data_IF_703571274737
#
_entry.id   IF_703571274737
#
_cell.length_a   1.000
_cell.length_b   1.000
_cell.length_c   1.000
_cell.angle_alpha   90.00
_cell.angle_beta   90.00
_cell.angle_gamma   90.00
#
_symmetry.space_group_name_H-M   'P 1'
#
loop_
_entity.id
_entity.type
_entity.pdbx_description
1 polymer ?
#
# COMPACT_ATOMS: atom_id res chain seq x y z
N UNK A 1 -16.79 11.68 -12.19
CA UNK A 1 -16.42 12.41 -13.98
C UNK A 1 -16.91 11.66 -15.11
N UNK A 2 -18.18 12.27 -15.92
CA UNK A 2 -18.88 11.41 -17.02
C UNK A 2 -18.21 10.36 -17.79
N UNK A 3 -18.39 9.60 -17.93
CA UNK A 3 -18.07 8.60 -19.10
C UNK A 3 -17.99 8.81 -19.97
N UNK A 4 -16.79 9.54 -21.20
CA UNK A 4 -17.24 10.20 -22.40
C UNK A 4 -18.09 8.72 -23.42
N UNK A 5 -19.23 9.17 -23.71
CA UNK A 5 -19.83 7.90 -24.74
C UNK A 5 -18.77 7.86 -25.99
N UNK A 6 -18.38 6.99 -26.16
CA UNK A 6 -17.81 6.89 -27.39
C UNK A 6 -18.65 7.29 -28.73
N UNK A 7 -17.96 8.23 -29.17
CA UNK A 7 -18.54 8.99 -30.59
C UNK A 7 -18.64 8.13 -31.32
N UNK A 8 -19.48 6.91 -32.18
CA UNK A 8 -19.70 5.86 -32.49
C UNK A 8 -20.28 6.43 -34.15
N UNK A 9 -19.50 6.42 -35.23
CA UNK A 9 -20.21 7.15 -36.25
C UNK A 9 -19.76 8.60 -36.89
N UNK A 10 -18.81 9.05 -35.76
CA UNK A 10 -18.55 10.23 -36.50
C UNK A 10 -17.33 10.62 -37.40
N UNK A 11 -18.11 10.80 -38.72
CA UNK A 11 -17.09 10.99 -40.02
C UNK A 11 -16.30 12.25 -40.20
N UNK A 12 -15.02 12.36 -39.97
CA UNK A 12 -14.09 12.83 -39.88
C UNK A 12 -13.87 13.61 -41.06
N UNK A 13 -13.05 15.06 -41.34
CA UNK A 13 -12.89 15.77 -42.50
C UNK A 13 -11.32 15.06 -43.12
N UNK A 14 -10.89 15.19 -44.44
CA UNK A 14 -10.15 14.57 -45.10
C UNK A 14 -8.66 15.73 -44.41
N UNK A 15 -9.31 16.94 -44.39
CA UNK A 15 -7.96 17.96 -43.51
C UNK A 15 -7.93 17.61 -42.03
N UNK A 16 -8.58 17.12 -41.12
CA UNK A 16 -8.31 16.30 -39.59
C UNK A 16 -7.78 15.35 -40.35
N UNK A 17 -7.38 14.21 -41.16
CA UNK A 17 -6.90 13.51 -41.56
C UNK A 17 -5.78 13.67 -42.22
N UNK A 18 -5.12 14.72 -43.11
CA UNK A 18 -3.83 15.32 -43.22
C UNK A 18 -3.05 15.81 -42.67
N UNK A 19 -3.81 16.52 -41.46
CA UNK A 19 -3.16 17.17 -40.04
C UNK A 19 -2.48 16.16 -39.37
N UNK A 20 -3.53 15.23 -39.08
CA UNK A 20 -3.07 14.19 -38.46
C UNK A 20 -1.37 13.25 -38.53
N UNK A 21 -1.64 13.04 -40.27
CA UNK A 21 -0.03 12.15 -40.67
C UNK A 21 0.85 13.90 -40.98
N UNK A 22 0.46 14.93 -40.84
CA UNK A 22 1.55 15.95 -40.72
C UNK A 22 2.50 15.79 -39.51
N UNK A 23 1.58 16.09 -38.37
CA UNK A 23 1.89 15.77 -36.78
C UNK A 23 2.79 14.55 -36.41
N UNK A 24 2.47 13.50 -36.95
CA UNK A 24 3.11 12.32 -36.66
C UNK A 24 4.25 12.42 -37.82
N UNK A 25 4.20 12.48 -38.81
CA UNK A 25 5.48 13.29 -38.97
C UNK A 25 6.72 13.55 -38.60
N UNK A 26 5.75 14.99 -37.87
CA UNK A 26 6.83 15.24 -36.78
C UNK A 26 7.36 14.90 -35.46
N UNK A 27 6.81 13.57 -35.51
CA UNK A 27 6.86 12.74 -34.25
C UNK A 27 6.25 12.96 -33.20
N UNK A 28 5.03 13.58 -32.98
CA UNK A 28 3.78 13.32 -32.04
C UNK A 28 3.11 12.00 -31.92
N UNK A 29 2.90 11.72 -30.75
CA UNK A 29 2.41 10.28 -30.61
C UNK A 29 0.91 10.25 -30.93
N UNK A 30 0.27 9.23 -31.10
CA UNK A 30 -1.14 8.97 -31.38
C UNK A 30 -1.73 9.51 -29.99
N UNK A 31 -1.57 9.48 -29.23
CA UNK A 31 -2.85 10.21 -27.85
C UNK A 31 -2.42 11.75 -28.05
N UNK A 32 -1.37 12.34 -28.48
CA UNK A 32 -1.26 13.92 -28.50
C UNK A 32 -2.00 14.38 -29.75
N UNK A 33 -2.12 13.31 -30.43
CA UNK A 33 -2.63 13.80 -31.96
C UNK A 33 -3.84 13.47 -31.41
N UNK A 34 -4.47 12.63 -31.07
CA UNK A 34 -5.96 12.19 -30.61
C UNK A 34 -6.84 13.71 -29.54
N UNK A 35 -5.91 13.95 -28.96
CA UNK A 35 -6.02 15.10 -27.90
C UNK A 35 -6.38 16.30 -28.35
N UNK A 36 -5.23 16.40 -29.73
CA UNK A 36 -5.12 17.80 -29.96
C UNK A 36 -6.30 17.86 -30.97
N UNK A 37 -6.92 16.92 -32.26
CA UNK A 37 -7.63 16.96 -33.12
C UNK A 37 -8.96 16.23 -32.40
N UNK A 38 -9.10 16.36 -30.99
CA UNK A 38 -10.33 15.80 -30.53
C UNK A 38 -11.32 14.89 -31.06
N UNK A 39 -10.19 13.62 -31.63
CA UNK A 39 -10.33 12.19 -32.58
C UNK A 39 -10.81 11.27 -31.26
N UNK A 40 -10.91 9.86 -31.94
CA UNK A 40 -10.67 8.69 -30.97
C UNK A 40 -9.36 8.09 -30.89
N UNK A 41 -8.47 7.76 -30.23
CA UNK A 41 -7.33 7.06 -30.38
C UNK A 41 -7.29 6.07 -30.82
N UNK A 42 -8.47 4.98 -31.59
CA UNK A 42 -8.48 4.36 -32.75
C UNK A 42 -8.38 5.07 -33.81
N UNK A 43 -8.85 5.65 -34.07
CA UNK A 43 -8.86 6.58 -35.63
C UNK A 43 -7.94 7.31 -35.45
N UNK A 44 -7.26 7.56 -34.85
CA UNK A 44 -5.77 8.26 -35.10
C UNK A 44 -4.71 6.95 -35.46
N UNK A 45 -5.11 6.09 -34.62
CA UNK A 45 -4.45 4.62 -35.10
C UNK A 45 -4.84 4.56 -36.27
N UNK A 46 -5.54 3.83 -36.89
CA UNK A 46 -5.88 4.04 -37.74
C UNK A 46 -5.57 4.43 -39.33
N UNK A 47 -5.53 6.09 -38.96
CA UNK A 47 -4.68 6.53 -39.63
C UNK A 47 -3.29 6.57 -39.66
N UNK A 48 -2.50 6.28 -38.96
CA UNK A 48 -1.49 6.40 -39.05
C UNK A 48 -0.63 5.21 -39.07
N UNK A 49 -1.00 3.99 -38.52
CA UNK A 49 -0.43 2.76 -38.03
C UNK A 49 0.73 2.22 -39.11
N UNK A 50 0.41 2.78 -40.63
CA UNK A 50 1.46 2.56 -41.70
C UNK A 50 2.98 3.35 -41.42
N UNK A 51 2.39 5.12 -40.51
CA UNK A 51 3.71 5.74 -40.84
C UNK A 51 4.99 5.07 -39.26
N UNK A 52 6.40 4.85 -39.72
CA UNK A 52 7.52 4.20 -38.96
C UNK A 52 7.89 5.76 -38.61
N UNK A 53 8.20 5.84 -37.51
CA UNK A 53 9.00 6.76 -36.59
C UNK A 53 10.53 6.32 -36.79
N UNK A 54 10.98 7.37 -37.05
CA UNK A 54 12.57 7.69 -36.93
C UNK A 54 13.16 7.15 -35.59
N UNK A 55 14.42 6.73 -35.03
CA UNK A 55 14.82 6.16 -34.00
C UNK A 55 15.47 7.58 -33.12
N UNK A 56 15.87 9.08 -33.61
CA UNK A 56 15.61 10.03 -32.82
C UNK A 56 14.15 10.74 -32.78
N UNK A 57 13.24 10.51 -33.22
CA UNK A 57 12.12 10.91 -32.99
C UNK A 57 11.76 10.02 -32.10
N UNK A 58 11.58 8.71 -31.70
CA UNK A 58 11.71 7.96 -30.96
C UNK A 58 12.15 8.14 -29.28
N UNK A 59 13.29 8.60 -29.50
CA UNK A 59 14.21 9.05 -28.55
C UNK A 59 13.59 10.33 -27.40
N UNK A 60 12.95 11.40 -28.78
CA UNK A 60 12.50 12.18 -27.84
C UNK A 60 11.08 12.11 -27.84
N UNK A 61 10.43 11.45 -27.96
CA UNK A 61 9.27 11.09 -27.77
C UNK A 61 9.47 10.32 -26.27
N UNK A 62 10.18 9.65 -26.25
CA UNK A 62 10.73 8.75 -24.72
C UNK A 62 11.10 9.42 -23.67
N UNK A 63 12.08 10.73 -24.12
CA UNK A 63 12.11 11.72 -23.17
C UNK A 63 11.31 13.02 -22.50
N UNK A 64 10.06 13.07 -23.72
CA UNK A 64 8.88 13.64 -23.78
C UNK A 64 8.03 12.81 -22.62
N UNK A 65 8.25 11.58 -22.62
CA UNK A 65 6.84 10.55 -21.49
C UNK A 65 7.20 11.30 -20.20
N UNK A 66 6.00 11.81 -19.92
CA UNK A 66 6.09 11.80 -18.06
C UNK A 66 5.81 10.90 -17.68
N UNK A 67 6.79 9.61 -17.38
CA UNK A 67 7.09 8.69 -16.31
C UNK A 67 6.68 10.02 -14.91
N UNK A 68 5.39 9.39 -14.66
CA UNK A 68 4.63 10.01 -13.16
C UNK A 68 5.62 9.15 -12.00
N UNK A 69 6.50 9.72 -11.65
CA UNK A 69 7.42 9.06 -10.65
C UNK A 69 6.45 9.26 -9.42
N UNK A 70 5.74 8.62 -8.66
CA UNK A 70 5.02 8.27 -7.63
C UNK A 70 5.92 8.79 -6.10
N UNK A 71 5.96 10.03 -5.06
CA UNK A 71 6.53 9.48 -4.16
C UNK A 71 6.52 8.33 -3.40
N UNK A 72 7.45 8.29 -2.19
CA UNK A 72 7.13 7.08 -1.46
C UNK A 72 5.92 7.65 -0.60
N UNK A 73 5.63 8.79 -0.49
CA UNK A 73 4.57 9.03 0.32
C UNK A 73 3.66 8.85 -0.31
N UNK A 74 2.87 9.02 -1.55
CA UNK A 74 2.29 8.73 -2.64
C UNK A 74 2.05 7.18 -2.40
N UNK A 75 3.19 6.68 -2.71
CA UNK A 75 2.59 5.03 -3.03
C UNK A 75 2.51 4.55 -1.84
N UNK A 76 2.58 5.20 -0.52
CA UNK A 76 2.20 4.20 0.99
C UNK A 76 1.06 4.79 0.96
N UNK A 77 0.15 6.51 0.24
CA UNK A 77 -0.98 6.55 0.38
C UNK A 77 -1.89 5.73 -0.36
N UNK A 78 -1.34 5.23 -1.48
CA UNK A 78 -2.18 4.71 -2.67
C UNK A 78 -2.00 3.04 -1.78
N UNK A 79 -1.14 2.60 -1.30
CA UNK A 79 -0.82 1.56 -0.51
C UNK A 79 -1.94 1.03 0.14
N UNK A 80 -2.12 2.37 1.04
CA UNK A 80 -3.04 2.11 2.30
C UNK A 80 -4.72 1.78 1.91
N UNK A 81 -4.67 2.92 1.16
CA UNK A 81 -5.94 2.74 0.42
C UNK A 81 -6.48 1.87 -0.11
N UNK A 82 -5.46 1.04 -1.07
CA UNK A 82 -5.97 -0.46 -1.72
C UNK A 82 -6.11 -1.45 -0.34
N UNK A 83 -5.65 -1.25 0.47
CA UNK A 83 -5.18 -2.20 1.53
C UNK A 83 -7.01 -3.06 1.85
N UNK A 84 -6.78 -4.78 0.99
CA UNK A 84 -7.73 -5.28 1.73
C UNK A 84 -8.24 -5.44 2.61
N UNK A 85 -9.47 -5.51 2.67
CA UNK A 85 -10.30 -5.13 3.86
C UNK A 85 -9.55 -6.27 5.37
N UNK A 86 -9.57 -7.86 4.63
CA UNK A 86 -8.86 -8.92 5.87
C UNK A 86 -7.47 -8.15 6.10
N UNK A 87 -6.89 -7.56 5.45
CA UNK A 87 -5.71 -7.12 5.71
C UNK A 87 -5.71 -5.61 6.69
N UNK A 88 -6.90 -5.09 6.73
CA UNK A 88 -6.97 -4.08 7.62
C UNK A 88 -6.88 -3.80 9.11
N UNK A 89 -5.73 -3.53 10.28
CA UNK A 89 -5.80 -3.86 11.15
C UNK A 89 -7.15 -3.45 12.04
N UNK A 90 -7.43 -4.63 12.58
CA UNK A 90 -8.67 -4.52 13.24
C UNK A 90 -8.70 -3.92 14.54
N UNK A 91 -7.40 -3.98 15.19
CA UNK A 91 -7.72 -3.20 16.58
C UNK A 91 -7.11 -2.12 16.66
N UNK A 92 -7.45 -0.49 17.31
CA UNK A 92 -6.50 0.49 17.87
C UNK A 92 -5.68 0.42 18.73
N UNK A 93 -5.40 0.99 18.68
CA UNK A 93 -3.84 1.11 20.00
C UNK A 93 -4.30 1.04 21.30
N UNK A 94 -5.25 1.23 21.88
CA UNK A 94 -5.90 1.30 22.83
C UNK A 94 -6.06 0.11 23.25
N UNK A 95 -7.32 -0.68 21.90
CA UNK A 95 -7.66 -1.82 22.02
C UNK A 95 -6.28 -3.25 22.43
N UNK A 96 -5.29 -2.35 22.19
CA UNK A 96 -4.22 -3.70 22.09
C UNK A 96 -3.55 -3.73 23.22
N UNK A 97 -3.66 -2.43 23.74
CA UNK A 97 -2.84 -2.12 25.32
C UNK A 97 -3.88 -2.86 26.30
N UNK A 98 -5.50 -2.71 25.97
CA UNK A 98 -6.58 -2.97 27.26
C UNK A 98 -6.44 -4.50 26.97
N UNK A 99 -5.98 -4.58 25.86
CA UNK A 99 -5.99 -6.70 25.99
C UNK A 99 -4.35 -7.41 27.04
N UNK A 100 -3.47 -6.10 27.13
CA UNK A 100 -2.20 -6.30 28.11
C UNK A 100 -3.05 -6.02 29.38
N UNK A 101 -4.05 -5.27 29.62
CA UNK A 101 -4.02 -4.65 30.95
C UNK A 101 -5.39 -6.13 31.32
N UNK A 102 -5.86 -6.63 30.62
CA UNK A 102 -7.33 -7.66 31.04
C UNK A 102 -6.97 -8.89 31.07
N UNK A 103 -5.61 -9.03 30.22
CA UNK A 103 -4.58 -10.85 31.10
C UNK A 103 -3.96 -10.26 32.10
N UNK A 104 -4.00 -8.84 32.81
CA UNK A 104 -3.06 -8.71 34.18
C UNK A 104 -4.19 -9.30 35.16
N UNK A 105 -5.35 -8.20 34.40
CA UNK A 105 -6.33 -8.18 35.57
C UNK A 105 -6.98 -9.95 35.69
N UNK A 106 -6.77 -10.68 34.85
CA UNK A 106 -7.04 -12.43 35.20
C UNK A 106 -6.30 -13.34 35.54
N UNK A 107 -4.95 -12.87 35.39
CA UNK A 107 -3.59 -13.73 35.60
C UNK A 107 -3.17 -13.53 36.39
N UNK A 108 -3.12 -11.98 36.84
CA UNK A 108 -2.29 -11.43 37.91
C UNK A 108 -0.69 -11.29 37.82
N UNK A 109 -0.56 -11.02 36.55
CA UNK A 109 0.92 -11.62 35.32
C UNK A 109 0.67 -11.15 34.66
N UNK A 110 2.18 -10.43 33.48
CA UNK A 110 2.33 -10.30 32.24
C UNK A 110 2.14 -11.11 31.53
N UNK A 111 1.42 -11.08 30.26
CA UNK A 111 1.55 -11.89 29.19
C UNK A 111 2.92 -12.13 28.54
N UNK A 112 3.33 -13.61 28.62
CA UNK A 112 4.34 -13.51 27.48
C UNK A 112 4.05 -13.21 25.64
N UNK A 113 4.90 -12.75 25.13
CA UNK A 113 4.93 -12.26 23.90
C UNK A 113 4.73 -13.80 23.15
N UNK A 114 4.66 -15.03 23.46
CA UNK A 114 4.40 -15.68 22.25
C UNK A 114 2.83 -16.20 22.92
N UNK A 115 2.28 -16.09 24.14
CA UNK A 115 0.74 -16.08 24.44
C UNK A 115 -0.28 -15.21 23.86
N UNK A 116 0.65 -14.96 23.16
CA UNK A 116 -0.24 -13.73 22.02
C UNK A 116 0.36 -14.01 20.58
N UNK A 117 -0.67 -14.61 19.79
CA UNK A 117 -0.72 -14.70 18.61
C UNK A 117 -1.02 -13.16 17.65
N UNK A 118 -1.03 -12.45 18.25
CA UNK A 118 -0.64 -11.10 17.54
C UNK A 118 0.55 -10.38 17.68
N UNK A 119 2.03 -11.15 18.13
CA UNK A 119 2.85 -10.28 18.50
C UNK A 119 3.21 -9.09 17.46
N UNK A 120 3.18 -9.65 16.10
CA UNK A 120 3.62 -8.88 15.02
C UNK A 120 2.90 -7.31 14.98
N UNK A 121 1.72 -7.63 15.46
CA UNK A 121 0.92 -5.86 15.54
C UNK A 121 1.18 -5.26 16.83
N UNK A 122 1.93 -5.63 17.65
CA UNK A 122 2.37 -5.06 18.72
C UNK A 122 3.78 -4.70 18.40
N UNK A 123 4.65 -5.46 17.40
CA UNK A 123 5.61 -4.86 16.89
C UNK A 123 5.49 -3.36 16.25
N UNK A 124 4.48 -3.50 15.50
CA UNK A 124 4.53 -2.78 13.94
C UNK A 124 4.37 -1.63 14.62
N UNK A 125 3.33 -1.47 15.72
CA UNK A 125 2.68 -0.50 15.78
C UNK A 125 3.46 -0.05 17.10
N UNK A 126 4.06 -0.38 18.50
CA UNK A 126 4.35 -0.14 19.47
C UNK A 126 6.05 -0.23 19.32
N UNK A 127 6.87 -0.70 18.26
CA UNK A 127 7.68 -1.14 17.88
C UNK A 127 8.23 -2.23 18.44
N UNK A 128 8.23 -2.89 20.08
CA UNK A 128 8.46 -3.73 20.13
C UNK A 128 7.14 -3.90 21.32
N UNK A 129 7.76 -5.59 22.27
CA UNK A 129 6.59 -5.95 22.67
C UNK A 129 6.68 -5.27 24.20
N UNK A 130 7.76 -4.87 24.43
CA UNK A 130 8.67 -4.57 25.90
C UNK A 130 7.43 -3.02 25.96
N UNK A 131 7.98 -2.49 24.89
CA UNK A 131 7.55 -0.82 24.68
C UNK A 131 5.76 -1.01 24.66
N UNK A 132 5.14 -2.09 24.39
CA UNK A 132 3.48 -1.72 24.58
C UNK A 132 3.10 -2.38 25.71
N UNK A 133 3.99 -3.23 26.72
CA UNK A 133 4.00 -3.40 28.09
C UNK A 133 4.20 -2.52 29.00
N UNK A 134 5.43 -1.50 28.59
CA UNK A 134 5.56 0.13 29.38
C UNK A 134 4.03 0.65 29.01
N UNK A 135 4.08 0.81 27.71
CA UNK A 135 2.83 1.85 27.38
C UNK A 135 1.45 1.51 28.01
N UNK A 136 1.26 0.25 28.27
CA UNK A 136 -0.02 -0.16 29.48
C UNK A 136 0.09 -0.31 30.75
N UNK A 137 1.43 0.55 30.95
CA UNK A 137 1.62 0.46 32.48
C UNK A 137 1.80 -0.73 33.73
N UNK A 138 3.12 -1.45 32.97
CA UNK A 138 3.21 -2.51 33.12
C UNK A 138 5.14 -2.51 33.38
N UNK A 139 5.59 -3.48 34.46
CA UNK A 139 7.42 -3.51 34.06
C UNK A 139 7.43 -4.26 32.97
N UNK A 140 8.74 -4.02 32.35
CA UNK A 140 8.82 -4.50 30.92
C UNK A 140 9.86 -5.76 31.95
N UNK A 141 9.39 -7.38 31.37
CA UNK A 141 10.27 -7.94 31.68
C UNK A 141 11.76 -8.69 30.02
N UNK A 142 12.71 -8.45 30.79
CA UNK A 142 13.92 -7.96 29.53
C UNK A 142 14.53 -9.83 29.29
N UNK A 143 14.12 -10.42 30.16
CA UNK A 143 14.18 -12.00 30.13
C UNK A 143 13.34 -12.55 30.62
N UNK A 144 13.20 -13.81 29.79
CA UNK A 144 12.18 -15.39 30.10
C UNK A 144 13.23 -15.63 31.71
N UNK A 145 11.88 -15.41 32.29
CA UNK A 145 11.84 -15.94 34.10
C UNK A 145 12.83 -14.69 35.00
N UNK A 146 12.59 -13.85 34.57
CA UNK A 146 13.44 -12.62 35.54
C UNK A 146 12.40 -12.59 36.75
N UNK A 147 11.64 -13.20 36.84
CA UNK A 147 10.63 -13.34 38.25
C UNK A 147 10.40 -14.49 38.60
N UNK A 148 11.06 -15.42 39.80
CA UNK A 148 10.60 -16.43 40.14
C UNK A 148 9.23 -16.44 40.63
N UNK A 149 8.60 -17.94 40.51
CA UNK A 149 7.13 -18.17 41.31
C UNK A 149 7.14 -19.19 41.91
N UNK A 150 6.36 -19.42 42.93
CA UNK A 150 5.96 -20.68 44.08
C UNK A 150 4.81 -20.98 43.12
N UNK A 151 5.30 -22.10 42.89
CA UNK A 151 4.51 -23.38 42.67
C UNK A 151 3.30 -24.00 43.63
N UNK A 152 2.15 -24.60 43.57
CA UNK A 152 1.29 -24.80 44.18
C UNK A 152 1.44 -26.04 45.23
N UNK A 153 2.46 -26.63 45.27
CA UNK A 153 3.48 -27.65 46.35
C UNK A 153 4.64 -26.99 46.91
N UNK A 154 4.95 -25.35 46.65
CA UNK A 154 5.66 -25.04 46.95
C UNK A 154 7.12 -25.01 46.80
N UNK A 155 7.64 -25.74 45.64
CA UNK A 155 8.70 -25.32 45.23
C UNK A 155 8.71 -23.73 44.29
N UNK A 156 10.06 -23.30 44.02
CA UNK A 156 10.59 -21.87 43.34
C UNK A 156 10.62 -22.42 42.29
N UNK A 157 9.37 -22.46 41.02
CA UNK A 157 9.91 -22.58 39.97
C UNK A 157 9.98 -21.53 38.77
N UNK A 158 11.16 -21.04 37.90
CA UNK A 158 10.66 -20.33 36.82
C UNK A 158 9.89 -20.86 35.77
N UNK A 159 9.01 -22.00 35.62
CA UNK A 159 7.83 -22.18 34.98
C UNK A 159 6.80 -21.47 35.57
N UNK A 160 5.95 -20.71 34.71
CA UNK A 160 4.59 -20.59 35.08
C UNK A 160 3.24 -21.31 35.70
N UNK A 161 3.53 -22.48 34.56
CA UNK A 161 2.74 -23.94 34.21
C UNK A 161 1.86 -24.13 35.46
N UNK A 162 2.84 -23.96 36.35
CA UNK A 162 2.38 -24.91 37.51
C UNK A 162 2.20 -23.57 39.13
N UNK A 163 2.22 -22.29 38.44
CA UNK A 163 2.25 -21.17 39.64
C UNK A 163 0.79 -20.93 40.55
N UNK A 164 0.62 -20.70 41.24
CA UNK A 164 -0.71 -20.70 42.49
C UNK A 164 -1.35 -19.35 41.97
#
# INVERSE_FOLDING_TARGET
MAKTKGRNGVRHTIETKTEAILMRKIGRTHREIAAALNISLATAWLWLKDIQITPSQKLAIESRRHTRKLDKHEKTAIANRLKPFQYKDQYSDEDLLDKIKKFYKNYGRIPLKHEFNSSRIYRLRFGSWNNAVKMAGFETNPVLFAKRFVAQDGHICDSFSDAR
#
